data_IF_452301805498
#
_entry.id   IF_452301805498
#
_cell.length_a   1.000
_cell.length_b   1.000
_cell.length_c   1.000
_cell.angle_alpha   90.00
_cell.angle_beta   90.00
_cell.angle_gamma   90.00
#
_symmetry.space_group_name_H-M   'P 1'
#
loop_
_entity.id
_entity.type
_entity.pdbx_description
1 polymer ?
#
# COMPACT_ATOMS: atom_id res chain seq x y z
N UNK A 1 11.15 9.81 -0.28
CA UNK A 1 10.24 10.49 0.71
C UNK A 1 9.21 9.59 0.40
N UNK A 2 9.15 8.45 2.25
CA UNK A 2 8.10 7.39 1.28
C UNK A 2 6.88 7.37 1.31
N UNK A 3 6.21 6.95 -0.06
CA UNK A 3 4.94 6.87 -0.85
C UNK A 3 4.22 6.06 0.09
N UNK A 4 4.55 5.10 0.97
CA UNK A 4 3.16 4.08 1.00
C UNK A 4 2.99 4.59 2.58
N UNK A 5 1.96 5.14 3.17
CA UNK A 5 1.84 4.96 4.89
C UNK A 5 0.87 4.57 5.38
N UNK A 6 0.64 3.87 6.88
CA UNK A 6 -0.19 3.28 7.24
C UNK A 6 -0.29 3.79 8.36
N UNK A 7 -1.47 4.14 8.85
CA UNK A 7 -1.76 4.64 9.83
C UNK A 7 -2.71 3.70 10.75
N UNK A 8 -2.97 3.70 12.14
CA UNK A 8 -3.23 2.99 13.34
C UNK A 8 -4.14 4.11 14.25
N UNK A 9 -5.33 2.93 14.31
CA UNK A 9 -6.30 4.20 14.85
C UNK A 9 -6.82 2.96 15.63
N UNK A 10 -7.56 3.76 17.01
CA UNK A 10 -7.97 2.71 18.24
C UNK A 10 -8.03 3.38 19.71
N UNK A 11 -8.54 2.94 20.34
CA UNK A 11 -8.93 4.13 21.72
C UNK A 11 -7.11 3.57 22.55
N UNK A 12 -7.27 4.56 23.66
CA UNK A 12 -6.47 4.03 24.64
C UNK A 12 -6.30 3.13 25.27
N UNK A 13 -5.76 1.94 25.44
CA UNK A 13 -5.98 0.98 25.94
C UNK A 13 -5.95 -0.46 24.81
N UNK A 14 -6.62 -0.20 23.53
CA UNK A 14 -6.57 -0.89 22.58
C UNK A 14 -5.83 -2.13 22.31
N UNK A 15 -4.95 -1.74 22.66
CA UNK A 15 -3.33 -2.77 22.57
C UNK A 15 -2.58 -2.66 20.89
N UNK A 16 -2.82 -0.78 20.28
CA UNK A 16 -1.58 -0.68 19.52
C UNK A 16 -0.23 -0.92 19.24
N UNK A 17 0.12 -0.41 20.20
CA UNK A 17 1.69 -0.30 20.77
C UNK A 17 2.12 -1.71 20.82
N UNK A 18 1.02 -2.52 21.97
CA UNK A 18 1.59 -3.64 21.74
C UNK A 18 1.50 -4.83 20.67
N UNK A 19 0.42 -4.63 20.05
CA UNK A 19 0.56 -5.23 18.62
C UNK A 19 2.09 -4.72 17.50
N UNK A 20 2.14 -4.03 17.48
CA UNK A 20 3.44 -2.94 16.81
C UNK A 20 4.66 -3.69 16.99
N UNK A 21 5.01 -4.01 18.49
CA UNK A 21 6.08 -4.93 19.19
C UNK A 21 5.66 -6.15 18.78
N UNK A 22 4.65 -6.55 19.14
CA UNK A 22 4.87 -8.29 19.01
C UNK A 22 4.20 -8.64 17.16
N UNK A 23 3.90 -7.41 16.07
CA UNK A 23 4.31 -7.63 14.77
C UNK A 23 5.82 -7.29 14.23
N UNK A 24 6.36 -6.33 15.10
CA UNK A 24 8.13 -6.19 14.66
C UNK A 24 8.99 -7.38 15.34
N UNK A 25 8.60 -7.94 16.64
CA UNK A 25 9.29 -9.24 16.96
C UNK A 25 9.56 -10.54 16.29
N UNK A 26 7.73 -11.02 15.91
CA UNK A 26 8.10 -11.71 14.95
C UNK A 26 8.73 -12.19 13.39
N UNK A 27 8.10 -10.32 12.75
CA UNK A 27 8.99 -10.11 11.63
C UNK A 27 10.24 -9.91 11.67
N UNK A 28 10.79 -9.31 12.87
CA UNK A 28 12.22 -9.03 13.04
C UNK A 28 12.83 -10.99 12.95
N UNK A 29 12.02 -11.66 13.60
CA UNK A 29 12.97 -13.16 13.53
C UNK A 29 12.93 -13.69 12.56
N UNK A 30 11.82 -13.61 11.32
CA UNK A 30 11.47 -14.02 10.24
C UNK A 30 10.51 -14.65 10.42
N UNK A 31 9.48 -14.80 9.42
CA UNK A 31 7.76 -15.63 9.73
C UNK A 31 7.97 -15.90 7.85
N UNK A 32 7.61 -17.21 7.69
CA UNK A 32 7.65 -17.59 6.68
C UNK A 32 8.24 -17.27 5.44
N UNK A 33 9.27 -16.82 5.23
CA UNK A 33 10.68 -16.29 4.74
C UNK A 33 10.56 -14.72 4.86
N UNK A 34 9.42 -14.09 5.13
CA UNK A 34 9.40 -12.03 5.46
C UNK A 34 10.39 -12.11 6.58
N UNK A 35 11.15 -11.39 6.26
CA UNK A 35 11.33 -10.16 7.37
C UNK A 35 11.17 -8.42 7.20
N UNK A 36 11.21 -8.21 8.79
CA UNK A 36 11.11 -6.37 8.59
C UNK A 36 12.01 -6.19 9.45
N UNK A 37 12.42 -4.91 8.51
CA UNK A 37 13.72 -4.22 9.78
C UNK A 37 13.37 -2.68 9.39
N UNK A 38 13.94 -1.91 10.30
CA UNK A 38 14.11 -0.48 10.48
C UNK A 38 15.30 -0.06 11.12
N UNK A 39 15.36 1.30 11.09
CA UNK A 39 16.64 2.08 11.37
C UNK A 39 17.57 1.04 13.08
N UNK A 40 18.54 1.61 13.09
CA UNK A 40 19.37 0.77 14.35
C UNK A 40 18.34 1.28 15.60
N UNK A 41 18.70 2.67 15.30
CA UNK A 41 18.07 2.97 16.66
C UNK A 41 16.61 2.77 16.78
N UNK A 42 15.90 2.64 15.67
CA UNK A 42 14.15 2.89 15.97
C UNK A 42 14.19 0.75 16.47
N UNK A 43 15.15 0.29 15.95
CA UNK A 43 15.08 -1.50 15.92
C UNK A 43 15.26 -1.91 17.64
N UNK A 44 16.59 -0.63 18.25
CA UNK A 44 17.26 -1.02 19.42
C UNK A 44 16.36 -0.56 20.33
N UNK A 45 15.33 0.64 20.07
CA UNK A 45 14.20 1.18 20.78
C UNK A 45 13.16 -0.25 20.68
N UNK A 46 12.34 -0.59 19.98
CA UNK A 46 11.28 -1.51 19.52
C UNK A 46 11.93 -2.90 20.57
N UNK A 47 13.12 -3.03 20.00
CA UNK A 47 13.61 -4.88 21.16
C UNK A 47 13.37 -4.26 22.15
N UNK A 48 13.91 -3.39 23.09
CA UNK A 48 14.33 -3.21 24.29
C UNK A 48 12.47 -3.24 25.03
N UNK A 49 12.31 -2.62 24.26
CA UNK A 49 10.25 -2.28 24.70
C UNK A 49 9.83 -3.89 24.45
N UNK A 50 10.11 -4.55 23.51
CA UNK A 50 9.26 -6.34 23.40
C UNK A 50 10.14 -7.16 24.81
N UNK A 51 11.58 -6.61 25.42
CA UNK A 51 12.21 -7.41 25.74
C UNK A 51 11.31 -7.33 27.57
N UNK A 52 11.02 -5.81 27.52
CA UNK A 52 10.13 -5.85 29.15
C UNK A 52 9.31 -6.65 28.88
N UNK A 53 8.12 -6.76 27.44
CA UNK A 53 6.92 -6.95 27.23
C UNK A 53 7.21 -8.64 28.01
N UNK A 54 8.73 -9.55 27.87
CA UNK A 54 8.99 -10.93 28.28
C UNK A 54 9.02 -10.55 30.01
N UNK A 55 9.92 -9.86 30.18
CA UNK A 55 10.20 -9.77 31.54
C UNK A 55 8.92 -9.94 33.03
N UNK A 56 8.11 -10.97 33.27
CA UNK A 56 7.42 -11.39 33.83
C UNK A 56 7.25 -10.66 35.07
N UNK A 57 8.49 -10.36 35.83
CA UNK A 57 8.71 -9.57 36.92
C UNK A 57 8.64 -8.67 37.23
N UNK A 58 7.85 -7.68 36.28
CA UNK A 58 7.38 -6.14 36.20
C UNK A 58 6.16 -6.13 36.51
N UNK A 59 5.01 -7.26 36.29
CA UNK A 59 3.95 -7.86 36.51
C UNK A 59 2.96 -6.13 35.77
N UNK A 60 2.65 -5.60 35.65
CA UNK A 60 1.40 -4.64 34.73
C UNK A 60 2.63 -3.49 34.04
N UNK A 61 3.94 -3.60 34.72
CA UNK A 61 4.83 -2.44 34.14
C UNK A 61 5.61 -2.72 32.98
N UNK A 62 5.61 -4.26 32.80
CA UNK A 62 5.70 -5.41 31.65
C UNK A 62 5.59 -4.19 29.71
N UNK A 63 4.52 -3.75 30.26
CA UNK A 63 3.41 -3.07 28.86
C UNK A 63 3.93 -1.73 29.03
N UNK A 64 3.72 -1.40 27.64
CA UNK A 64 4.16 0.27 27.35
C UNK A 64 3.15 0.77 28.30
N UNK A 65 3.15 1.71 28.85
CA UNK A 65 2.33 2.77 28.83
C UNK A 65 1.75 3.64 27.89
N UNK A 66 0.70 3.87 27.85
CA UNK A 66 -0.36 4.57 26.65
C UNK A 66 0.55 5.62 26.10
N UNK A 67 0.73 5.70 24.93
CA UNK A 67 1.09 6.14 24.34
C UNK A 67 1.35 7.65 24.15
N UNK A 68 2.01 8.97 24.70
CA UNK A 68 1.20 10.21 24.97
C UNK A 68 1.63 10.71 24.08
N UNK A 69 2.22 10.57 22.73
CA UNK A 69 2.42 11.41 21.86
C UNK A 69 2.25 10.58 20.70
N UNK A 70 2.07 10.85 19.21
CA UNK A 70 2.32 10.03 17.87
C UNK A 70 3.50 9.82 18.09
N UNK A 71 3.72 8.51 17.50
CA UNK A 71 5.05 7.83 17.00
C UNK A 71 5.29 7.59 15.51
N UNK A 72 6.31 7.94 15.01
CA UNK A 72 6.45 7.34 13.22
C UNK A 72 7.52 6.39 13.47
N UNK A 73 7.12 5.60 12.53
CA UNK A 73 8.35 4.68 11.86
C UNK A 73 7.89 4.27 10.27
N UNK A 74 9.74 4.30 10.41
CA UNK A 74 10.05 3.32 8.54
C UNK A 74 9.85 2.52 8.50
N UNK A 75 9.53 1.38 7.87
CA UNK A 75 9.66 -0.50 7.84
C UNK A 75 9.91 -0.46 6.65
N UNK A 76 11.05 -1.49 6.19
CA UNK A 76 10.72 -2.26 5.02
C UNK A 76 10.48 -3.70 5.02
N UNK A 77 9.45 -3.82 4.62
CA UNK A 77 9.02 -5.66 4.39
C UNK A 77 10.66 -6.30 3.37
N UNK A 78 10.75 -7.01 3.64
CA UNK A 78 11.27 -7.62 2.74
C UNK A 78 11.18 -9.43 2.32
N UNK A 79 11.75 -10.25 1.23
CA UNK A 79 11.30 -11.65 1.41
C UNK A 79 12.60 -12.39 1.07
N UNK A 80 12.72 -13.49 1.88
CA UNK A 80 14.39 -13.75 1.62
C UNK A 80 15.47 -12.48 1.00
N UNK A 81 15.27 -11.94 2.28
CA UNK A 81 16.09 -10.64 2.36
C UNK A 81 16.22 -9.50 1.55
N UNK A 82 15.19 -10.01 0.38
CA UNK A 82 15.47 -8.93 -0.92
C UNK A 82 14.16 -8.08 -0.89
N UNK A 83 13.94 -6.57 -0.56
CA UNK A 83 13.01 -5.52 -0.59
C UNK A 83 11.98 -5.68 -1.20
N UNK A 84 10.90 -5.99 -0.37
CA UNK A 84 9.56 -5.86 -0.63
C UNK A 84 8.81 -4.65 -1.10
N UNK A 85 8.85 -3.40 -0.24
CA UNK A 85 7.97 -2.34 0.23
C UNK A 85 8.93 -1.81 1.28
N UNK A 86 9.18 -0.60 1.21
CA UNK A 86 9.34 0.50 2.67
C UNK A 86 8.03 1.06 3.02
N UNK A 87 7.56 1.49 4.23
CA UNK A 87 6.36 2.12 4.29
C UNK A 87 6.89 2.32 5.78
N UNK A 88 5.53 4.01 6.07
CA UNK A 88 5.71 4.46 6.99
C UNK A 88 4.64 3.66 8.18
N UNK A 89 4.41 3.58 8.91
CA UNK A 89 4.07 3.73 9.90
C UNK A 89 3.56 4.96 10.77
N UNK A 90 2.18 4.99 11.05
CA UNK A 90 2.05 6.04 12.09
C UNK A 90 1.26 5.35 13.25
N UNK A 91 1.60 5.75 14.72
CA UNK A 91 1.06 5.58 15.61
C UNK A 91 0.82 6.32 16.52
N UNK A 92 -0.75 6.83 16.50
CA UNK A 92 -1.42 8.06 17.32
C UNK A 92 -1.65 7.05 18.70
N UNK A 93 -1.70 7.96 19.37
CA UNK A 93 -2.00 8.22 20.77
C UNK A 93 -3.46 8.33 20.83
N UNK A 94 -4.06 7.03 21.42
CA UNK A 94 -5.64 7.32 21.69
C UNK A 94 -6.40 8.56 21.75
N UNK A 95 -5.95 8.79 23.10
CA UNK A 95 -6.34 10.66 23.66
C UNK A 95 -6.18 11.34 22.66
N UNK A 96 -5.72 11.40 21.05
CA UNK A 96 -5.93 12.45 20.27
C UNK A 96 -7.64 12.56 20.07
N UNK A 97 -8.05 11.04 19.48
CA UNK A 97 -9.00 10.87 19.13
C UNK A 97 -10.23 11.42 19.81
N UNK A 98 -10.18 12.24 21.21
CA UNK A 98 -11.16 12.48 21.89
C UNK A 98 -10.54 13.98 22.30
N UNK A 99 -9.69 14.53 21.92
CA UNK A 99 -8.95 16.01 22.66
C UNK A 99 -9.20 17.08 21.59
N UNK A 100 -10.43 16.91 20.87
CA UNK A 100 -11.12 18.19 20.01
C UNK A 100 -10.79 19.62 20.68
N UNK A 101 -10.77 19.55 21.71
CA UNK A 101 -11.15 20.98 22.09
C UNK A 101 -10.45 21.08 23.75
N UNK A 102 -9.18 20.86 23.86
CA UNK A 102 -8.32 20.32 25.39
C UNK A 102 -6.80 19.84 24.92
N UNK A 103 -6.65 19.57 23.60
CA UNK A 103 -5.09 19.57 23.29
C UNK A 103 -4.51 20.50 22.64
N UNK A 104 -3.12 20.13 22.06
CA UNK A 104 -2.27 20.38 20.91
C UNK A 104 -2.91 20.67 19.79
N UNK A 105 -3.79 21.99 19.24
CA UNK A 105 -4.17 21.89 17.84
C UNK A 105 -3.61 21.58 16.76
N UNK A 106 -1.55 21.79 16.67
CA UNK A 106 -0.60 20.91 16.06
C UNK A 106 -0.86 19.50 15.68
N UNK A 107 -0.63 18.74 16.66
CA UNK A 107 -0.91 17.52 16.64
C UNK A 107 -1.79 16.77 16.26
N UNK A 108 -2.88 17.62 16.68
CA UNK A 108 -4.43 17.09 15.97
C UNK A 108 -4.49 17.00 14.15
N UNK A 109 -4.11 18.57 13.84
CA UNK A 109 -4.10 18.56 12.18
C UNK A 109 -2.70 17.80 11.83
N UNK A 110 -1.88 17.32 12.66
CA UNK A 110 -0.62 16.94 12.00
C UNK A 110 -1.81 15.51 11.42
N UNK A 111 -2.41 14.89 12.91
CA UNK A 111 -2.69 13.58 13.20
C UNK A 111 -3.42 13.59 11.35
N UNK A 112 -4.73 14.79 11.46
CA UNK A 112 -5.67 14.35 10.27
C UNK A 112 -4.53 14.80 9.13
N UNK A 113 -3.31 14.89 8.66
CA UNK A 113 -3.10 15.16 7.65
C UNK A 113 -2.86 13.79 7.09
N UNK A 114 -1.91 13.36 8.25
CA UNK A 114 -1.35 11.76 8.11
C UNK A 114 -2.46 10.70 7.58
N UNK A 115 -3.41 10.98 8.57
CA UNK A 115 -4.69 9.93 8.37
C UNK A 115 -5.14 9.76 6.98
N UNK A 116 -5.50 11.24 6.41
CA UNK A 116 -5.95 11.34 5.04
C UNK A 116 -5.20 11.27 3.58
N UNK A 117 -3.80 11.26 3.67
CA UNK A 117 -2.63 10.61 3.03
C UNK A 117 -2.36 9.10 2.78
N UNK A 118 -3.18 8.28 4.09
CA UNK A 118 -2.56 6.76 4.06
C UNK A 118 -3.29 6.00 3.28
N UNK A 119 -2.50 5.47 3.02
CA UNK A 119 -2.66 3.94 1.58
C UNK A 119 -3.68 3.02 2.32
N UNK A 120 -3.53 2.87 3.63
CA UNK A 120 -4.52 2.10 4.43
C UNK A 120 -4.19 2.10 5.75
N UNK A 121 -6.08 2.27 6.16
CA UNK A 121 -6.19 2.42 7.75
C UNK A 121 -6.02 1.20 8.71
N UNK A 122 -5.90 1.05 9.95
CA UNK A 122 -5.87 0.19 10.70
C UNK A 122 -6.21 0.28 11.94
N UNK A 123 -7.60 -0.01 12.17
CA UNK A 123 -8.23 0.53 13.59
C UNK A 123 -8.36 -0.81 14.38
N UNK A 124 -7.84 -0.16 15.77
CA UNK A 124 -7.61 -1.46 16.62
C UNK A 124 -9.34 -1.33 17.46
N UNK A 125 -9.36 -2.73 17.96
CA UNK A 125 -10.50 -2.96 18.82
C UNK A 125 -10.36 -3.45 20.01
N UNK A 126 -10.58 -3.54 20.97
CA UNK A 126 -9.93 -4.13 22.40
C UNK A 126 -10.76 -5.19 22.14
N UNK A 127 -10.62 -6.27 22.77
CA UNK A 127 -11.40 -8.17 22.25
C UNK A 127 -12.36 -7.84 23.89
N UNK A 128 -11.55 -7.19 24.64
CA UNK A 128 -12.18 -7.02 25.67
C UNK A 128 -13.41 -6.51 25.97
N UNK A 129 -13.59 -5.93 24.86
CA UNK A 129 -15.41 -5.25 24.90
C UNK A 129 -16.04 -6.59 24.43
N UNK A 130 -15.81 -7.39 23.51
CA UNK A 130 -16.07 -8.51 22.85
C UNK A 130 -16.78 -9.65 23.97
N UNK A 131 -16.39 -9.26 24.90
CA UNK A 131 -15.98 -10.56 26.38
C UNK A 131 -17.42 -10.46 26.78
N UNK A 132 -17.96 -11.74 27.12
CA UNK A 132 -19.66 -12.34 28.23
C UNK A 132 -20.40 -12.65 26.97
N UNK A 133 -21.78 -12.47 27.71
CA UNK A 133 -22.47 -14.15 26.37
C UNK A 133 -23.53 -13.10 25.17
N UNK A 134 -23.79 -11.83 26.08
CA UNK A 134 -24.51 -10.99 25.41
C UNK A 134 -24.24 -9.67 24.12
N UNK A 135 -24.58 -10.54 23.15
CA UNK A 135 -24.42 -9.60 21.95
C UNK A 135 -24.85 -8.19 21.75
N UNK A 136 -25.85 -8.27 22.03
CA UNK A 136 -26.40 -6.74 21.93
C UNK A 136 -25.69 -6.02 23.16
N UNK A 137 -24.90 -5.87 24.53
CA UNK A 137 -24.04 -5.22 24.83
C UNK A 137 -22.81 -5.51 24.31
N UNK A 138 -22.32 -6.38 23.62
CA UNK A 138 -20.95 -6.30 23.03
C UNK A 138 -20.66 -4.95 22.01
N UNK A 139 -21.92 -5.01 21.23
CA UNK A 139 -22.40 -4.20 19.81
C UNK A 139 -22.57 -2.87 20.51
N UNK A 140 -23.40 -2.76 21.68
CA UNK A 140 -22.90 -1.74 22.11
C UNK A 140 -21.77 -1.39 22.80
N UNK A 141 -20.88 -2.15 23.55
CA UNK A 141 -19.64 -1.82 23.95
C UNK A 141 -18.79 -0.92 23.29
N UNK A 142 -18.76 -1.27 21.85
CA UNK A 142 -17.65 -1.42 20.81
C UNK A 142 -18.87 -0.20 19.66
N UNK A 143 -19.63 -0.02 19.72
CA UNK A 143 -20.14 1.17 19.37
C UNK A 143 -19.88 2.54 20.22
N UNK A 144 -20.26 2.81 21.45
CA UNK A 144 -19.28 3.45 22.39
C UNK A 144 -18.27 3.93 22.47
N UNK A 145 -17.28 2.72 22.64
CA UNK A 145 -16.15 3.06 22.89
C UNK A 145 -15.41 2.91 21.73
N UNK A 146 -15.85 2.76 20.31
CA UNK A 146 -15.35 2.54 19.42
C UNK A 146 -15.51 3.18 17.92
N UNK A 147 -16.44 2.80 17.56
CA UNK A 147 -16.89 3.42 16.22
C UNK A 147 -17.87 4.52 16.14
N UNK A 148 -18.29 5.15 17.52
CA UNK A 148 -19.00 6.34 16.93
C UNK A 148 -17.72 7.54 17.40
N UNK A 149 -16.30 7.28 17.35
CA UNK A 149 -15.19 8.11 17.26
C UNK A 149 -14.92 7.87 16.06
N UNK A 150 -14.63 6.65 16.19
CA UNK A 150 -13.87 6.17 14.27
C UNK A 150 -14.35 6.97 13.31
N UNK A 151 -15.75 6.99 13.49
CA UNK A 151 -16.36 7.35 12.24
C UNK A 151 -16.17 8.57 11.95
N UNK A 152 -16.19 9.39 12.62
CA UNK A 152 -15.96 11.11 12.07
C UNK A 152 -14.66 11.00 11.75
N UNK A 153 -13.45 10.23 11.69
CA UNK A 153 -12.31 10.90 11.17
C UNK A 153 -12.78 9.44 9.28
N UNK A 154 -13.26 8.94 9.54
CA UNK A 154 -13.61 7.67 8.35
C UNK A 154 -14.13 8.66 7.36
N UNK A 155 -15.64 9.74 7.92
CA UNK A 155 -16.16 9.99 7.40
C UNK A 155 -15.29 11.36 6.33
N UNK A 156 -14.64 12.18 7.32
CA UNK A 156 -13.96 13.23 7.11
C UNK A 156 -12.52 12.51 5.91
N UNK A 157 -11.73 11.23 5.45
CA UNK A 157 -11.22 10.87 4.95
C UNK A 157 -11.87 10.49 3.80
N UNK A 158 -13.09 9.81 3.55
CA UNK A 158 -14.06 9.99 1.97
C UNK A 158 -14.25 11.24 1.65
N UNK A 159 -14.46 12.33 2.41
CA UNK A 159 -15.05 13.51 2.01
C UNK A 159 -13.75 14.65 1.59
N UNK A 160 -12.67 13.96 2.03
CA UNK A 160 -11.33 14.59 1.37
C UNK A 160 -10.64 13.87 -0.19
N UNK A 161 -11.12 12.19 -0.04
CA UNK A 161 -10.22 11.68 -0.74
C UNK A 161 -11.32 11.24 -1.92
N UNK A 162 -12.86 11.30 -1.90
CA UNK A 162 -13.64 11.04 -2.54
C UNK A 162 -13.54 9.46 -2.47
N UNK A 163 -13.11 8.81 -1.85
CA UNK A 163 -13.46 7.18 -1.92
C UNK A 163 -12.60 6.60 -0.50
N UNK A 164 -12.80 5.28 0.34
CA UNK A 164 -12.07 4.76 1.24
C UNK A 164 -11.24 4.20 0.89
N UNK A 165 -10.28 4.52 1.82
CA UNK A 165 -8.81 3.52 1.26
C UNK A 165 -9.57 1.55 2.02
N UNK A 166 -8.42 1.08 1.70
CA UNK A 166 -8.74 -0.27 2.61
C UNK A 166 -8.54 -0.48 4.08
N UNK A 167 -9.24 -0.63 4.81
CA UNK A 167 -9.68 -0.54 6.54
C UNK A 167 -9.33 -2.25 6.64
N UNK A 168 -8.78 -2.63 7.88
CA UNK A 168 -8.96 -3.44 8.45
C UNK A 168 -9.21 -3.42 9.86
N UNK A 169 -10.18 -3.85 10.31
CA UNK A 169 -10.26 -4.01 11.80
C UNK A 169 -9.81 -4.98 12.70
N UNK A 170 -8.67 -4.50 13.24
CA UNK A 170 -7.66 -5.13 14.35
C UNK A 170 -8.34 -5.43 15.76
N UNK A 171 -8.96 -7.18 15.87
CA UNK A 171 -9.48 -6.87 16.83
C UNK A 171 -8.21 -7.63 17.89
N UNK A 172 -7.93 -6.57 18.67
CA UNK A 172 -6.81 -7.09 19.53
C UNK A 172 -6.80 -7.84 20.84
N UNK A 173 -6.25 -8.51 21.70
CA UNK A 173 -6.30 -8.80 22.68
C UNK A 173 -7.34 -9.91 22.36
N UNK A 174 -7.53 -10.59 21.28
CA UNK A 174 -8.26 -11.90 21.05
C UNK A 174 -8.54 -13.12 21.46
N UNK A 175 -7.71 -13.60 22.49
CA UNK A 175 -7.63 -14.28 23.48
C UNK A 175 -8.69 -14.25 24.46
N UNK A 176 -8.65 -12.87 24.75
CA UNK A 176 -10.16 -12.38 26.12
C UNK A 176 -11.46 -12.86 25.29
N UNK A 177 -11.52 -12.83 24.11
CA UNK A 177 -13.04 -13.26 23.79
C UNK A 177 -13.24 -14.49 22.86
N UNK A 178 -12.05 -15.63 22.70
CA UNK A 178 -11.92 -16.64 21.56
C UNK A 178 -13.12 -17.61 22.03
N UNK A 179 -12.97 -17.92 23.60
CA UNK A 179 -14.16 -18.45 24.16
C UNK A 179 -15.71 -18.07 23.97
N UNK A 180 -15.78 -16.99 23.84
CA UNK A 180 -16.99 -16.15 24.15
C UNK A 180 -17.90 -15.65 22.54
N UNK A 181 -16.75 -15.54 21.99
CA UNK A 181 -17.19 -14.77 20.81
C UNK A 181 -17.13 -15.53 19.07
N UNK A 182 -17.71 -16.38 18.71
CA UNK A 182 -17.79 -17.17 17.23
C UNK A 182 -17.10 -16.62 16.28
N UNK A 183 -17.05 -16.85 15.15
CA UNK A 183 -16.61 -15.69 14.14
C UNK A 183 -17.75 -15.06 13.31
N UNK A 184 -18.71 -15.85 13.53
CA UNK A 184 -19.71 -15.69 13.15
C UNK A 184 -20.51 -14.02 13.53
N UNK A 185 -20.38 -14.34 15.19
CA UNK A 185 -20.49 -13.53 16.03
C UNK A 185 -20.01 -11.82 15.77
N UNK A 186 -18.42 -12.44 15.63
CA UNK A 186 -17.27 -11.12 15.23
C UNK A 186 -17.87 -10.68 14.17
N UNK A 187 -17.75 -11.06 12.90
CA UNK A 187 -18.69 -10.83 12.05
C UNK A 187 -19.72 -9.58 11.68
N UNK A 188 -20.86 -10.40 12.91
CA UNK A 188 -22.64 -9.39 13.13
C UNK A 188 -22.02 -8.83 13.96
N UNK A 189 -20.93 -8.30 14.99
CA UNK A 189 -20.67 -7.27 15.89
C UNK A 189 -20.26 -5.66 15.22
N UNK A 190 -19.38 -6.53 14.48
CA UNK A 190 -18.58 -5.56 13.55
C UNK A 190 -18.99 -4.47 12.53
N UNK A 191 -20.58 -5.44 11.87
CA UNK A 191 -20.76 -5.44 11.08
C UNK A 191 -22.58 -4.08 11.94
N UNK A 192 -22.94 -4.76 13.21
CA UNK A 192 -23.60 -3.62 13.46
C UNK A 192 -23.12 -2.29 14.08
N UNK A 193 -21.47 -2.39 14.68
CA UNK A 193 -21.21 -1.51 15.35
C UNK A 193 -20.58 -0.60 13.99
N UNK A 194 -19.81 -0.96 13.08
CA UNK A 194 -19.50 -0.30 12.23
C UNK A 194 -20.68 0.00 10.44
N UNK A 195 -21.41 -0.72 11.05
CA UNK A 195 -22.29 -0.26 9.87
C UNK A 195 -22.23 0.22 8.46
N UNK A 196 -22.16 1.46 8.79
CA UNK A 196 -21.57 2.38 7.17
C UNK A 196 -20.04 1.76 6.62
N UNK A 197 -19.72 0.93 7.09
CA UNK A 197 -18.50 0.41 6.28
C UNK A 197 -18.83 -1.10 5.62
N UNK A 198 -20.21 -0.91 5.56
CA UNK A 198 -20.99 -3.02 5.43
C UNK A 198 -21.92 -2.48 4.31
N UNK A 199 -22.12 -1.01 4.11
CA UNK A 199 -23.45 -0.85 2.86
C UNK A 199 -23.11 -0.28 1.68
N UNK A 200 -23.03 -0.81 0.96
CA UNK A 200 -22.49 -1.12 -0.75
C UNK A 200 -23.21 0.71 -0.22
N UNK A 201 -21.83 1.14 -1.64
CA UNK A 201 -21.67 2.50 -1.61
C UNK A 201 -21.70 2.74 -3.30
N UNK A 202 -22.83 3.83 -3.49
CA UNK A 202 -22.79 4.23 -5.23
C UNK A 202 -21.49 4.86 -5.99
N UNK A 203 -20.60 5.47 -4.90
CA UNK A 203 -19.75 5.87 -5.64
C UNK A 203 -17.86 5.15 -4.86
N UNK A 204 -17.27 4.60 -5.61
CA UNK A 204 -15.86 3.87 -4.94
C UNK A 204 -16.20 2.55 -4.69
N UNK A 205 -15.15 1.84 -4.08
CA UNK A 205 -15.44 0.38 -3.94
C UNK A 205 -14.35 0.27 -2.48
N UNK A 206 -15.05 0.20 -1.28
CA UNK A 206 -14.20 -0.21 0.03
C UNK A 206 -13.44 -1.24 0.05
N UNK A 207 -12.83 -1.74 0.66
CA UNK A 207 -12.38 -3.08 0.89
C UNK A 207 -12.34 -2.72 2.63
N UNK A 208 -12.92 -4.00 3.60
CA UNK A 208 -12.89 -4.12 4.64
C UNK A 208 -12.51 -5.65 5.44
N UNK A 209 -11.33 -5.44 5.89
CA UNK A 209 -11.16 -6.91 6.86
C UNK A 209 -11.67 -6.97 8.23
N UNK A 210 -11.66 -7.90 8.55
CA UNK A 210 -12.20 -8.12 10.37
C UNK A 210 -10.95 -9.09 11.05
N UNK A 211 -9.44 -9.23 11.15
CA UNK A 211 -8.74 -10.00 11.45
C UNK A 211 -8.61 -9.83 12.81
N UNK A 212 -9.09 -11.01 13.59
CA UNK A 212 -8.17 -11.20 15.42
C UNK A 212 -7.14 -11.25 15.12
N UNK A 213 -6.38 -10.78 16.15
CA UNK A 213 -4.70 -10.83 16.99
C UNK A 213 -4.72 -11.22 17.69
N UNK A 214 -3.63 -11.63 18.85
CA UNK A 214 -3.11 -11.94 20.30
C UNK A 214 -1.44 -11.72 20.14
N UNK A 215 -1.52 -11.40 21.64
CA UNK A 215 0.11 -11.43 21.52
C UNK A 215 0.45 -12.90 22.67
N UNK A 216 -0.89 -13.32 22.88
CA UNK A 216 -0.78 -14.80 23.73
C UNK A 216 -1.82 -14.64 24.58
N UNK A 217 -2.21 -15.93 25.68
CA UNK A 217 -3.07 -15.82 26.52
C UNK A 217 -3.03 -15.47 27.65
N UNK A 218 -3.63 -14.98 28.38
CA UNK A 218 -3.88 -14.68 30.27
C UNK A 218 -2.36 -13.88 30.50
N UNK A 219 -1.77 -12.83 29.40
CA UNK A 219 -0.68 -11.85 29.55
C UNK A 219 -1.45 -11.09 30.72
N UNK A 220 -2.37 -10.44 30.62
CA UNK A 220 -3.06 -9.48 31.43
C UNK A 220 -3.99 -10.23 32.06
N UNK A 221 -4.08 -11.57 32.49
CA UNK A 221 -4.72 -12.09 33.79
C UNK A 221 -4.20 -11.33 34.64
N UNK A 222 -5.20 -11.46 36.29
CA UNK A 222 -4.44 -10.91 37.62
C UNK A 222 -3.18 -11.29 37.68
N UNK A 223 -2.47 -12.03 37.46
CA UNK A 223 -0.92 -12.30 37.64
C UNK A 223 0.17 -11.95 36.54
N UNK A 224 -0.35 -11.54 35.41
CA UNK A 224 0.16 -10.50 33.91
C UNK A 224 1.74 -11.94 33.87
N UNK A 225 1.53 -13.35 34.14
CA UNK A 225 2.31 -14.06 33.60
C UNK A 225 1.86 -14.87 32.75
N UNK A 226 1.10 -14.74 31.65
CA UNK A 226 0.77 -15.68 30.95
C UNK A 226 1.87 -15.30 29.98
N UNK A 227 2.38 -16.29 29.19
CA UNK A 227 2.89 -16.67 28.15
C UNK A 227 2.66 -16.08 26.59
N UNK A 228 3.80 -15.40 25.77
CA UNK A 228 3.54 -15.13 24.55
C UNK A 228 2.81 -16.07 23.25
N UNK A 229 2.34 -16.06 22.60
CA UNK A 229 1.89 -16.92 21.76
C UNK A 229 1.11 -16.76 20.76
N UNK A 230 1.65 -15.28 19.74
CA UNK A 230 1.48 -14.36 18.93
C UNK A 230 0.14 -15.35 18.28
N UNK A 231 -1.23 -14.78 17.77
CA UNK A 231 -1.74 -15.60 17.08
C UNK A 231 -2.46 -14.36 15.98
N UNK A 232 -1.85 -14.73 14.28
CA UNK A 232 -2.54 -13.68 13.11
C UNK A 232 -1.32 -12.52 13.26
N UNK A 233 -0.43 -12.24 14.09
CA UNK A 233 -0.33 -10.59 14.03
C UNK A 233 0.46 -9.98 13.45
N UNK A 234 1.02 -10.84 12.03
CA UNK A 234 1.42 -10.15 10.60
C UNK A 234 0.17 -10.59 9.78
N UNK A 235 -0.99 -10.66 9.89
CA UNK A 235 -2.03 -10.98 8.83
C UNK A 235 -2.43 -9.39 8.53
N UNK A 236 -2.34 -8.40 9.65
CA UNK A 236 -3.46 -6.77 9.58
C UNK A 236 -1.61 -6.41 8.30
N UNK A 237 -0.37 -6.29 8.62
CA UNK A 237 0.29 -5.76 8.20
C UNK A 237 0.64 -6.35 6.78
N UNK A 238 0.48 -7.53 6.23
CA UNK A 238 0.65 -8.13 5.00
C UNK A 238 -0.72 -8.11 4.17
N UNK A 239 -2.31 -7.57 4.95
CA UNK A 239 -3.52 -7.25 4.23
C UNK A 239 -2.91 -5.32 3.45
N UNK A 240 -2.19 -4.38 4.91
CA UNK A 240 -2.13 -2.90 4.06
C UNK A 240 -1.01 -3.46 3.10
N UNK A 241 -0.09 -4.24 2.81
CA UNK A 241 1.16 -4.44 2.18
C UNK A 241 0.57 -4.93 1.24
N UNK A 242 -0.38 -5.92 0.54
CA UNK A 242 -0.78 -6.26 0.00
C UNK A 242 -1.35 -5.58 -1.17
N UNK A 243 -2.58 -4.35 -1.00
CA UNK A 243 -2.87 -3.24 -1.31
C UNK A 243 -2.37 -1.87 -1.36
N UNK A 244 -1.35 -1.88 -0.78
CA UNK A 244 0.11 -0.71 -1.06
C UNK A 244 0.45 -1.28 -2.60
N UNK A 245 1.16 -3.07 -2.82
CA UNK A 245 1.91 -2.91 -3.87
C UNK A 245 0.98 -3.09 -4.95
N UNK A 246 -0.23 -3.30 -5.03
CA UNK A 246 -1.74 -2.75 -5.66
C UNK A 246 -1.89 -1.58 -6.56
N UNK A 247 -1.56 -0.35 -5.50
CA UNK A 247 -1.36 0.96 -5.85
C UNK A 247 -0.22 1.05 -6.75
N UNK A 248 1.09 0.62 -6.31
CA UNK A 248 2.46 0.76 -6.43
C UNK A 248 2.14 -0.17 -8.42
N UNK A 249 1.40 -1.31 -8.23
CA UNK A 249 1.72 -1.67 -9.74
C UNK A 249 0.27 -0.75 -10.28
N UNK A 250 -0.31 -0.11 -10.26
CA UNK A 250 -1.12 0.68 -11.06
C UNK A 250 -0.52 1.77 -11.68
N UNK A 251 0.55 2.43 -10.75
CA UNK A 251 1.41 3.38 -11.15
C UNK A 251 2.12 3.20 -12.21
N UNK A 252 3.13 1.99 -11.98
CA UNK A 252 3.84 1.45 -12.64
C UNK A 252 3.43 1.36 -14.43
N UNK A 253 2.62 0.49 -14.34
CA UNK A 253 1.52 0.22 -15.46
C UNK A 253 1.06 1.62 -16.80
N UNK A 254 0.35 2.73 -15.28
CA UNK A 254 0.25 3.66 -15.73
C UNK A 254 1.98 4.67 -16.66
N UNK A 255 2.53 4.82 -16.15
CA UNK A 255 3.92 5.22 -16.16
C UNK A 255 4.58 4.17 -17.61
N UNK A 256 4.49 3.26 -17.84
CA UNK A 256 4.89 2.10 -18.62
C UNK A 256 3.97 2.33 -19.97
N UNK A 257 2.66 2.03 -19.72
CA UNK A 257 1.78 2.89 -21.00
C UNK A 257 2.48 4.17 -21.90
N UNK A 258 2.32 5.29 -20.56
CA UNK A 258 3.23 6.36 -21.23
C UNK A 258 4.36 6.34 -21.61
N UNK A 259 5.55 5.71 -21.29
CA UNK A 259 7.03 5.29 -21.80
C UNK A 259 6.11 4.61 -23.61
N UNK A 260 5.82 3.67 -23.80
CA UNK A 260 5.40 2.61 -24.53
C UNK A 260 4.60 3.65 -25.77
N UNK A 261 3.84 4.52 -25.25
CA UNK A 261 3.00 5.44 -26.32
C UNK A 261 4.13 6.25 -26.93
N UNK A 262 5.29 7.20 -25.93
CA UNK A 262 6.38 7.76 -26.58
C UNK A 262 6.95 7.18 -27.74
N UNK A 263 7.77 6.40 -26.92
CA UNK A 263 8.28 4.89 -27.96
C UNK A 263 7.90 5.16 -29.21
N UNK A 264 6.10 5.00 -29.61
CA UNK A 264 5.63 4.59 -30.86
C UNK A 264 5.91 6.00 -31.92
N UNK A 265 5.52 7.15 -30.86
CA UNK A 265 5.43 8.36 -31.12
C UNK A 265 6.93 8.99 -31.89
N UNK A 266 8.12 8.31 -31.38
CA UNK A 266 9.32 8.95 -31.88
C UNK A 266 9.57 7.98 -32.74
N UNK A 267 9.58 6.49 -32.85
CA UNK A 267 9.60 5.34 -34.06
C UNK A 267 8.22 5.93 -35.42
N UNK A 268 7.62 6.64 -35.25
CA UNK A 268 6.62 6.99 -36.47
C UNK A 268 7.73 8.32 -36.90
N UNK A 269 7.70 9.36 -35.95
CA UNK A 269 8.66 10.27 -36.32
C UNK A 269 9.97 10.28 -37.49
N UNK A 270 10.74 9.34 -36.42
CA UNK A 270 12.09 8.27 -37.04
C UNK A 270 11.61 8.22 -38.58
N UNK A 271 10.82 7.40 -39.09
CA UNK A 271 9.54 6.80 -39.88
C UNK A 271 9.37 7.85 -41.06
N UNK A 272 8.85 8.75 -40.58
CA UNK A 272 8.82 10.15 -41.44
C UNK A 272 10.12 10.67 -42.22
N UNK A 273 11.05 11.18 -41.44
CA UNK A 273 12.15 11.58 -41.52
C UNK A 273 12.98 11.17 -42.05
N UNK A 274 12.98 9.63 -42.30
CA UNK A 274 13.79 8.51 -42.73
C UNK A 274 13.04 8.80 -44.65
N UNK A 275 11.59 8.84 -44.54
CA UNK A 275 11.21 9.04 -45.90
C UNK A 275 11.51 10.42 -46.55
N UNK A 276 11.34 11.41 -45.48
CA UNK A 276 12.21 12.79 -46.25
C UNK A 276 13.48 12.84 -46.72
N UNK A 277 14.52 11.87 -45.89
CA UNK A 277 15.74 12.16 -46.62
C UNK A 277 15.79 11.46 -47.48
N UNK A 278 15.38 10.15 -47.78
CA UNK A 278 14.92 9.92 -49.38
C UNK A 278 14.82 10.42 -50.08
N UNK A 279 13.91 11.43 -50.24
CA UNK A 279 12.98 12.29 -50.83
C UNK A 279 14.04 13.39 -51.17
N UNK A 280 14.89 14.18 -50.43
CA UNK A 280 16.02 14.64 -50.42
C UNK A 280 17.21 14.71 -51.23
N UNK A 281 17.50 13.09 -51.09
CA UNK A 281 18.69 12.68 -51.72
C UNK A 281 18.28 12.69 -53.03
N UNK A 282 17.49 12.28 -53.28
CA UNK A 282 16.54 12.02 -54.83
C UNK A 282 16.81 13.01 -55.40
N UNK A 283 15.83 14.27 -54.81
CA UNK A 283 15.99 15.55 -55.42
C UNK A 283 17.37 16.18 -55.45
N UNK A 284 18.44 15.75 -54.91
CA UNK A 284 19.69 16.05 -54.69
C UNK A 284 20.77 15.03 -55.74
N UNK A 285 20.51 14.31 -56.44
CA UNK A 285 20.65 13.50 -57.65
C UNK A 285 20.46 14.02 -58.66
N UNK A 286 18.95 14.40 -58.74
CA UNK A 286 18.25 14.91 -59.74
C UNK A 286 18.97 16.40 -60.02
N UNK A 287 19.29 17.26 -59.47
CA UNK A 287 20.12 18.40 -59.33
C UNK A 287 21.27 18.75 -59.65
N UNK A 288 22.05 17.16 -59.36
CA UNK A 288 23.08 17.39 -59.75
C UNK A 288 23.49 16.71 -61.14
N UNK A 289 22.42 15.79 -61.64
CA UNK A 289 22.66 15.78 -63.35
C UNK A 289 22.03 16.39 -64.14
N UNK A 290 21.54 17.34 -63.37
CA UNK A 290 21.00 19.01 -64.86
C UNK A 290 22.18 19.34 -64.97
N UNK A 291 22.30 19.46 -66.75
CA UNK A 291 23.43 20.37 -67.56
C UNK A 291 23.64 21.25 -67.48
N UNK A 292 23.51 22.33 -66.40
CA UNK A 292 23.67 23.41 -65.87
C UNK A 292 23.73 23.78 -64.66
N UNK A 293 25.18 23.69 -64.04
CA UNK A 293 25.60 23.97 -62.81
C UNK A 293 25.65 25.49 -62.38
N UNK A 294 25.92 26.35 -63.29
CA UNK A 294 25.97 27.58 -63.11
C UNK A 294 24.97 28.66 -62.29
N UNK A 295 23.96 28.10 -62.34
CA UNK A 295 23.00 29.16 -61.83
C UNK A 295 21.90 28.34 -60.55
N UNK A 296 22.26 27.30 -60.29
CA UNK A 296 21.49 26.48 -59.51
C UNK A 296 22.29 25.93 -57.78
N UNK A 297 23.21 26.66 -57.89
CA UNK A 297 24.07 26.79 -56.26
C UNK A 297 23.23 26.77 -55.37
N UNK A 298 22.24 28.11 -54.87
CA UNK A 298 21.31 28.50 -53.77
C UNK A 298 20.84 27.08 -53.67
N UNK A 299 19.60 26.27 -54.61
CA UNK A 299 18.54 25.58 -54.31
C UNK A 299 19.30 24.07 -53.65
N UNK A 300 20.73 23.56 -54.17
CA UNK A 300 21.15 22.60 -54.11
C UNK A 300 21.79 22.84 -52.57
N UNK A 301 22.38 24.31 -51.99
CA UNK A 301 22.72 24.30 -50.91
C UNK A 301 21.78 24.21 -49.91
N UNK A 302 20.80 24.52 -49.92
CA UNK A 302 19.57 24.56 -49.15
C UNK A 302 19.11 23.25 -48.91
N UNK A 303 18.69 21.94 -50.42
CA UNK A 303 18.48 20.67 -50.03
C UNK A 303 19.52 19.75 -49.15
N UNK A 304 20.52 20.36 -49.32
CA UNK A 304 21.82 19.69 -48.71
C UNK A 304 21.99 20.06 -46.98
N UNK A 305 21.38 21.04 -47.02
CA UNK A 305 21.53 21.72 -45.22
C UNK A 305 20.37 21.37 -45.03
N UNK A 306 18.60 20.98 -45.37
CA UNK A 306 17.67 20.52 -44.93
C UNK A 306 18.05 19.17 -45.04
N UNK A 307 18.54 18.22 -45.60
CA UNK A 307 18.91 16.78 -45.29
C UNK A 307 19.98 16.46 -44.43
N UNK A 308 21.24 17.45 -43.77
CA UNK A 308 21.82 17.18 -42.90
C UNK A 308 21.21 17.60 -41.70
N UNK A 309 19.86 18.72 -41.67
CA UNK A 309 19.17 18.79 -40.74
C UNK A 309 18.02 17.63 -40.10
N UNK A 310 17.82 16.96 -40.68
CA UNK A 310 16.94 16.17 -40.82
C UNK A 310 18.20 14.64 -40.23
N UNK A 311 19.09 14.37 -40.89
CA UNK A 311 19.92 13.67 -40.49
C UNK A 311 20.11 13.20 -38.74
N UNK A 312 20.64 14.94 -38.92
CA UNK A 312 21.00 15.17 -37.26
C UNK A 312 19.89 14.55 -36.06
N UNK A 313 18.93 15.37 -36.72
CA UNK A 313 17.33 15.41 -35.63
C UNK A 313 16.89 13.81 -35.57
N UNK A 314 17.31 13.43 -36.23
CA UNK A 314 16.68 11.50 -36.70
C UNK A 314 17.59 11.20 -35.69
N UNK A 315 18.93 11.39 -35.88
CA UNK A 315 20.33 10.56 -34.60
C UNK A 315 19.73 11.11 -33.22
N UNK A 316 19.46 11.90 -33.29
CA UNK A 316 19.07 12.82 -31.54
C UNK A 316 17.60 11.47 -31.23
N UNK A 317 17.21 11.95 -32.02
CA UNK A 317 15.64 10.93 -31.69
C UNK A 317 15.89 9.59 -31.88
N UNK A 318 16.73 8.89 -32.43
CA UNK A 318 17.34 7.36 -32.08
C UNK A 318 17.84 7.38 -31.01
N UNK A 319 18.92 7.73 -30.59
CA UNK A 319 19.27 8.05 -29.28
C UNK A 319 18.61 7.76 -28.46
N UNK A 320 17.40 8.99 -28.11
CA UNK A 320 16.09 9.11 -27.30
C UNK A 320 15.34 7.66 -27.22
N UNK A 321 15.27 7.29 -28.17
CA UNK A 321 14.50 6.33 -28.34
C UNK A 321 15.32 4.56 -27.75
N UNK A 322 16.84 4.40 -27.91
CA UNK A 322 17.72 3.88 -27.04
C UNK A 322 17.29 4.09 -25.41
N UNK A 323 16.99 4.98 -25.08
CA UNK A 323 17.44 5.20 -23.68
C UNK A 323 15.82 4.93 -22.94
N UNK A 324 14.30 5.64 -24.06
CA UNK A 324 12.98 4.81 -23.65
C UNK A 324 12.99 3.57 -23.43
N UNK A 325 13.78 2.74 -24.56
CA UNK A 325 13.47 1.25 -24.55
C UNK A 325 14.22 1.18 -23.28
N UNK A 326 15.19 1.37 -22.52
CA UNK A 326 16.41 0.86 -21.40
C UNK A 326 14.99 1.21 -20.56
N UNK A 327 14.77 2.18 -20.09
CA UNK A 327 13.74 2.75 -19.14
C UNK A 327 12.13 2.28 -19.39
N UNK A 328 11.70 1.98 -19.88
CA UNK A 328 10.73 0.72 -20.57
C UNK A 328 10.62 -0.62 -20.14
N UNK A 329 12.18 -1.07 -20.22
CA UNK A 329 12.67 -2.76 -19.65
C UNK A 329 12.75 -2.49 -18.49
N UNK A 330 13.62 -2.12 -17.86
CA UNK A 330 13.43 -1.58 -16.38
C UNK A 330 12.05 -1.30 -15.78
N UNK A 331 11.35 -0.44 -16.03
CA UNK A 331 9.63 -0.41 -15.69
C UNK A 331 8.93 -1.99 -15.96
N UNK A 332 9.11 -2.34 -16.44
CA UNK A 332 8.54 -4.19 -16.92
C UNK A 332 9.11 -5.06 -15.57
N UNK A 333 10.41 -4.67 -15.81
CA UNK A 333 11.26 -5.75 -14.58
C UNK A 333 10.27 -5.22 -12.99
N UNK A 334 10.50 -3.76 -13.09
CA UNK A 334 9.65 -3.40 -11.82
C UNK A 334 8.47 -4.31 -11.33
N UNK A 335 7.61 -3.88 -12.44
CA UNK A 335 6.19 -4.73 -12.63
C UNK A 335 6.14 -5.88 -12.35
N UNK A 336 6.85 -6.97 -13.15
CA UNK A 336 7.13 -8.35 -12.79
C UNK A 336 7.57 -8.56 -11.00
N UNK A 337 8.74 -8.42 -10.29
CA UNK A 337 9.11 -8.19 -8.89
C UNK A 337 7.48 -7.91 -8.41
N UNK A 338 7.22 -7.09 -8.67
CA UNK A 338 6.19 -6.24 -8.09
C UNK A 338 5.14 -7.07 -7.28
N UNK A 339 4.54 -7.96 -8.56
CA UNK A 339 4.01 -8.53 -9.35
C UNK A 339 3.58 -9.87 -8.46
N UNK A 340 4.67 -10.27 -8.42
CA UNK A 340 5.83 -11.56 -8.19
C UNK A 340 5.27 -11.81 -6.17
N UNK A 341 5.67 -10.38 -5.61
CA UNK A 341 5.91 -9.97 -4.31
C UNK A 341 4.15 -9.85 -3.78
N UNK A 342 3.20 -9.27 -4.63
CA UNK A 342 1.98 -9.13 -4.42
C UNK A 342 1.25 -10.60 -4.48
N UNK A 343 1.67 -11.11 -5.34
CA UNK A 343 1.00 -12.95 -5.55
C UNK A 343 1.38 -13.58 -4.28
N UNK A 344 2.47 -13.57 -3.75
CA UNK A 344 2.83 -14.04 -2.76
C UNK A 344 2.74 -13.64 -1.39
N UNK A 345 2.10 -12.44 -1.18
CA UNK A 345 1.31 -12.10 -0.01
C UNK A 345 0.12 -12.47 -0.25
N UNK A 346 -0.35 -12.50 -1.62
CA UNK A 346 -2.42 -12.78 -1.83
C UNK A 346 -2.46 -14.67 -1.26
N UNK A 347 -1.28 -15.41 -1.67
CA UNK A 347 -1.39 -16.72 -1.30
C UNK A 347 -1.44 -16.64 0.97
N UNK A 348 -0.84 -15.74 1.34
CA UNK A 348 -0.61 -16.19 2.55
C UNK A 348 -1.97 -15.33 3.14
N UNK A 349 -2.61 -14.48 2.62
CA UNK A 349 -3.96 -13.65 3.40
C UNK A 349 -5.37 -14.76 2.88
N UNK A 350 -5.14 -15.62 1.83
CA UNK A 350 -5.65 -16.27 1.23
C UNK A 350 -5.62 -17.80 2.17
N UNK A 351 -5.04 -18.19 2.41
CA UNK A 351 -4.15 -19.83 3.50
C UNK A 351 -5.07 -18.95 4.73
N UNK A 352 -5.26 -17.82 5.73
CA UNK A 352 -5.90 -17.57 6.62
C UNK A 352 -7.20 -17.20 6.73
N UNK A 353 -8.41 -17.60 5.40
CA UNK A 353 -9.48 -17.30 5.93
C UNK A 353 -10.24 -16.13 6.26
N UNK A 354 -9.28 -15.13 5.82
CA UNK A 354 -9.68 -13.47 6.57
C UNK A 354 -11.48 -13.26 6.10
N UNK A 355 -12.13 -12.98 7.09
CA UNK A 355 -13.50 -12.12 7.17
C UNK A 355 -13.00 -10.90 6.19
N UNK A 356 -13.61 -10.68 4.80
CA UNK A 356 -13.22 -9.43 3.76
C UNK A 356 -14.49 -9.27 3.12
N UNK A 357 -14.73 -7.98 3.02
CA UNK A 357 -15.89 -7.67 2.58
C UNK A 357 -15.40 -6.86 1.42
N UNK A 358 -15.98 -6.81 0.22
CA UNK A 358 -15.74 -5.76 -0.96
C UNK A 358 -17.40 -5.23 -1.23
N UNK A 359 -16.95 -3.71 -1.17
CA UNK A 359 -18.04 -3.17 -1.07
C UNK A 359 -19.61 -3.14 -0.08
N UNK A 360 -18.97 -3.66 1.04
CA UNK A 360 -20.35 -4.02 1.49
C UNK A 360 -20.78 -5.52 1.94
N UNK A 361 -20.10 -6.31 0.99
CA UNK A 361 -20.49 -7.91 0.26
C UNK A 361 -19.60 -8.83 0.71
N UNK A 362 -19.94 -9.60 1.62
CA UNK A 362 -18.94 -10.48 2.26
C UNK A 362 -17.96 -11.15 0.70
N UNK A 363 -17.02 -11.25 0.57
CA UNK A 363 -15.88 -12.41 -0.21
C UNK A 363 -14.82 -13.25 0.01
N UNK A 364 -14.22 -14.02 -0.88
CA UNK A 364 -12.99 -14.11 -1.02
C UNK A 364 -11.96 -13.50 -1.09
N UNK A 365 -10.77 -13.65 -0.32
CA UNK A 365 -9.11 -12.64 -1.18
C UNK A 365 -9.06 -13.09 -2.50
N UNK A 366 -9.05 -14.06 -3.24
CA UNK A 366 -9.14 -14.54 -4.51
C UNK A 366 -10.28 -13.73 -5.32
N UNK A 367 -11.50 -13.30 -5.06
CA UNK A 367 -12.38 -13.21 -5.99
C UNK A 367 -11.81 -11.39 -5.72
N UNK A 368 -11.22 -10.93 -4.71
CA UNK A 368 -10.43 -9.74 -4.43
C UNK A 368 -9.61 -9.58 -5.97
N UNK A 369 -8.44 -10.54 -5.90
CA UNK A 369 -7.27 -10.75 -6.25
C UNK A 369 -8.20 -10.68 -7.85
N UNK A 370 -8.98 -11.22 -8.55
CA UNK A 370 -9.26 -11.54 -9.26
C UNK A 370 -10.37 -9.97 -10.40
N UNK A 371 -10.76 -9.38 -9.36
CA UNK A 371 -11.44 -8.18 -10.05
C UNK A 371 -10.27 -7.12 -9.86
N UNK A 372 -9.60 -7.08 -9.46
CA UNK A 372 -8.14 -6.01 -9.28
C UNK A 372 -7.48 -6.33 -10.56
N UNK A 373 -7.34 -7.67 -10.86
CA UNK A 373 -6.30 -8.00 -12.15
C UNK A 373 -7.40 -7.85 -13.42
N UNK A 374 -8.74 -8.03 -13.59
CA UNK A 374 -9.22 -7.98 -14.54
C UNK A 374 -9.36 -6.74 -15.38
N UNK A 375 -8.81 -5.25 -14.65
CA UNK A 375 -8.34 -4.11 -15.01
C UNK A 375 -6.80 -3.79 -15.65
N UNK A 376 -6.10 -5.10 -15.69
CA UNK A 376 -4.41 -4.99 -16.47
C UNK A 376 -4.50 -6.06 -17.49
N UNK A 377 -5.39 -6.30 -18.22
CA UNK A 377 -5.10 -6.95 -19.16
C UNK A 377 -5.19 -6.27 -20.45
N UNK A 378 -4.00 -5.77 -20.69
CA UNK A 378 -3.65 -5.03 -21.79
C UNK A 378 -3.10 -6.31 -22.80
N UNK A 379 -3.37 -6.76 -23.69
CA UNK A 379 -2.61 -7.77 -24.84
C UNK A 379 -1.10 -7.29 -24.89
N UNK A 380 -0.57 -8.31 -23.89
CA UNK A 380 0.99 -7.87 -24.49
C UNK A 380 1.55 -8.96 -25.79
N UNK A 381 0.54 -9.86 -26.10
CA UNK A 381 0.70 -10.81 -26.89
C UNK A 381 0.78 -10.27 -28.79
N UNK A 382 0.96 -9.27 -29.45
CA UNK A 382 1.13 -8.61 -30.48
C UNK A 382 2.85 -7.96 -31.16
N UNK A 383 3.45 -7.96 -30.15
CA UNK A 383 4.66 -7.49 -30.62
C UNK A 383 5.77 -8.07 -30.89
N UNK A 384 6.16 -9.56 -30.48
CA UNK A 384 7.03 -10.51 -30.97
C UNK A 384 6.92 -11.44 -32.10
N UNK A 385 6.15 -10.59 -33.36
CA UNK A 385 6.42 -11.47 -34.58
C UNK A 385 5.81 -10.55 -35.43
N UNK A 386 6.95 -10.06 -36.03
CA UNK A 386 6.54 -9.20 -37.24
C UNK A 386 8.03 -8.56 -37.85
#
# INVERSE_FOLDING_TARGET
>A
MIDTRFTILGMTGAGKTCYLLGMYYELCAGLQGYTMITDEDKSTELRSQYLKILDKSLGINRFPAGTDSATKYEFELQYCYDPIISFGYDDYAGGILTKKNSGDLDEYEEFKNSLNSSSVLFICIDGSLLDGDNKEEKIRKVRTNCSNIINEFISDYKKNNHKLPPISLVITKYDICEETTSKEDLEMIMKEAFNPLFIPQEEGTCTVSIIPVSLGAGICSDDNKGELQPINIHIPIFFGIYFALHDKLKRCNEELTRITSLIDTKRFTISNLTVDNMRYERERMEAKDGFMLWGRSKKIRSIEHHYESNLNKKRELELDLKNLQEQRDLEMNRINITDQNQKRLALELESNNLLIYYNGNKDSFENIIKRRNTIWKYPISSILEL
#
